data_IF_211704401754
#
_entry.id   IF_211704401754
#
_cell.length_a   1.000
_cell.length_b   1.000
_cell.length_c   1.000
_cell.angle_alpha   90.00
_cell.angle_beta   90.00
_cell.angle_gamma   90.00
#
_symmetry.space_group_name_H-M   'P 1'
#
loop_
_entity.id
_entity.type
_entity.pdbx_description
1 polymer ?
#
# COMPACT_ATOMS: atom_id res chain seq x y z
N UNK A 1 -18.29 -12.35 -16.10
CA UNK A 1 -18.33 -11.10 -15.26
C UNK A 1 -19.74 -10.31 -15.09
N UNK A 2 -20.03 -9.48 -13.93
CA UNK A 2 -20.81 -8.41 -13.89
C UNK A 2 -20.75 -6.86 -14.30
N UNK A 3 -21.77 -6.52 -14.25
CA UNK A 3 -21.52 -4.66 -14.60
C UNK A 3 -22.28 -4.58 -14.59
N UNK A 4 -22.54 -2.80 -14.05
CA UNK A 4 -23.01 -2.08 -13.59
C UNK A 4 -23.00 -0.67 -14.52
N UNK A 5 -24.18 0.16 -15.09
CA UNK A 5 -23.84 1.84 -15.67
C UNK A 5 -23.11 2.48 -14.48
N UNK A 6 -22.17 3.26 -14.60
CA UNK A 6 -21.79 4.43 -13.83
C UNK A 6 -22.45 5.24 -12.90
N UNK A 7 -24.11 5.54 -13.68
CA UNK A 7 -24.92 6.38 -13.21
C UNK A 7 -25.77 6.06 -12.34
N UNK A 8 -25.98 4.27 -12.10
CA UNK A 8 -26.34 3.78 -10.49
C UNK A 8 -25.16 3.34 -10.05
N UNK A 9 -24.23 3.54 -9.81
CA UNK A 9 -23.06 3.50 -8.90
C UNK A 9 -23.14 3.16 -7.70
N UNK A 10 -24.15 4.03 -7.30
CA UNK A 10 -24.47 4.66 -5.48
C UNK A 10 -25.37 3.27 -5.46
N UNK A 11 -26.17 2.89 -6.10
CA UNK A 11 -27.10 1.32 -5.78
C UNK A 11 -25.73 -0.08 -5.35
N UNK A 12 -24.71 0.02 -6.21
CA UNK A 12 -23.52 -1.02 -5.81
C UNK A 12 -23.11 -0.48 -4.60
N UNK A 13 -22.87 0.41 -4.36
CA UNK A 13 -22.12 1.05 -2.93
C UNK A 13 -23.52 0.92 -1.85
N UNK A 14 -24.52 1.08 -1.90
CA UNK A 14 -25.47 1.03 -1.22
C UNK A 14 -25.63 -0.61 -0.71
N UNK A 15 -25.59 -1.81 -1.68
CA UNK A 15 -26.22 -2.85 -1.60
C UNK A 15 -25.02 -3.92 -0.73
N UNK A 16 -23.55 -3.12 -0.64
CA UNK A 16 -22.67 -3.39 -0.02
C UNK A 16 -22.93 -2.93 1.28
N UNK A 17 -23.46 -1.85 1.35
CA UNK A 17 -22.81 -1.12 2.90
C UNK A 17 -24.22 -1.13 3.46
N UNK A 18 -25.28 -2.07 3.32
CA UNK A 18 -26.51 -2.88 3.70
C UNK A 18 -26.15 -3.95 4.58
N UNK A 19 -24.70 -4.78 4.18
CA UNK A 19 -24.09 -6.09 4.43
C UNK A 19 -23.18 -6.56 5.21
N UNK A 20 -22.05 -4.79 4.83
CA UNK A 20 -20.86 -4.59 5.52
C UNK A 20 -20.27 -3.40 5.66
N UNK A 21 -19.40 -2.84 5.98
CA UNK A 21 -18.17 -1.51 6.12
C UNK A 21 -18.00 -1.45 4.53
N UNK A 22 -18.34 -0.75 4.01
CA UNK A 22 -17.33 -0.18 2.34
C UNK A 22 -16.61 1.17 2.89
N UNK A 23 -15.34 1.24 2.30
CA UNK A 23 -14.61 1.89 2.29
C UNK A 23 -13.96 2.03 0.85
N UNK A 24 -14.18 3.55 0.35
CA UNK A 24 -13.54 4.01 -0.83
C UNK A 24 -13.04 5.14 -1.09
N UNK A 25 -12.33 5.72 -2.18
CA UNK A 25 -11.47 6.79 -2.33
C UNK A 25 -12.58 7.84 -2.25
N UNK A 26 -12.66 9.03 -1.70
CA UNK A 26 -13.00 10.13 -1.77
C UNK A 26 -12.89 11.22 -1.55
N UNK A 27 -13.18 12.34 -2.12
CA UNK A 27 -12.28 13.74 -2.11
C UNK A 27 -12.84 14.04 -1.24
N UNK A 28 -11.50 14.48 -0.23
CA UNK A 28 -11.74 15.95 1.13
C UNK A 28 -11.79 16.72 0.45
N UNK A 29 -12.01 17.65 2.14
CA UNK A 29 -12.27 19.21 1.43
C UNK A 29 -10.73 19.84 0.77
N UNK A 30 -9.46 19.21 0.92
CA UNK A 30 -8.10 19.90 0.63
C UNK A 30 -8.34 19.40 -0.61
N UNK A 31 -9.17 18.77 -1.74
CA UNK A 31 -8.90 18.30 -3.06
C UNK A 31 -8.36 16.79 -3.20
N UNK A 32 -7.91 16.62 -1.98
CA UNK A 32 -7.16 14.62 -1.94
C UNK A 32 -7.82 13.96 -1.51
N UNK A 33 -8.23 12.82 -3.01
CA UNK A 33 -8.30 11.51 -2.18
C UNK A 33 -7.95 10.95 -0.90
N UNK A 34 -8.85 10.39 -0.15
CA UNK A 34 -8.65 9.62 1.21
C UNK A 34 -9.66 8.21 0.81
N UNK A 35 -9.30 6.94 1.34
CA UNK A 35 -9.94 6.06 1.90
C UNK A 35 -11.25 6.58 2.80
N UNK A 36 -12.30 6.57 2.36
CA UNK A 36 -13.73 6.58 3.74
C UNK A 36 -14.72 5.69 3.89
N UNK A 37 -14.98 5.64 4.78
CA UNK A 37 -16.48 4.83 5.02
C UNK A 37 -17.44 5.19 4.31
N UNK A 38 -18.50 4.78 3.34
CA UNK A 38 -19.29 5.22 2.21
C UNK A 38 -20.54 4.77 3.04
N UNK A 39 -21.15 6.09 2.80
CA UNK A 39 -22.39 6.33 3.53
C UNK A 39 -22.62 7.41 2.42
N UNK A 40 -24.23 7.24 2.35
CA UNK A 40 -25.26 7.93 1.32
C UNK A 40 -24.98 9.23 0.90
N UNK A 41 -24.79 9.83 -0.16
CA UNK A 41 -24.42 11.12 -0.49
C UNK A 41 -22.70 11.15 -0.95
N UNK A 42 -21.82 10.26 -0.33
CA UNK A 42 -20.61 10.01 -0.56
C UNK A 42 -19.92 9.64 -2.23
N UNK A 43 -19.71 10.67 -2.29
CA UNK A 43 -18.88 10.70 -4.29
C UNK A 43 -17.80 10.07 -4.19
N UNK A 44 -17.78 9.00 -5.23
CA UNK A 44 -16.81 8.42 -5.73
C UNK A 44 -15.51 9.17 -6.24
N UNK A 45 -14.37 9.72 -5.57
CA UNK A 45 -13.68 10.08 -6.10
C UNK A 45 -12.90 9.64 -7.69
N UNK A 46 -12.67 10.56 -8.53
CA UNK A 46 -11.89 10.45 -9.70
C UNK A 46 -10.56 10.13 -9.67
N UNK A 47 -9.79 10.13 -8.83
CA UNK A 47 -8.62 10.59 -8.73
C UNK A 47 -7.46 8.83 -9.14
N UNK A 48 -6.53 8.78 -9.32
CA UNK A 48 -5.87 7.80 -9.41
C UNK A 48 -5.34 7.04 -8.15
N UNK A 49 -4.94 7.74 -7.35
CA UNK A 49 -4.30 7.25 -6.03
C UNK A 49 -4.92 8.41 -4.85
N UNK A 50 -5.45 7.78 -3.98
CA UNK A 50 -5.41 8.28 -2.77
C UNK A 50 -3.70 8.63 -2.57
N UNK A 51 -3.85 9.61 -1.03
CA UNK A 51 -2.70 10.36 -0.62
C UNK A 51 -1.82 8.69 0.39
N UNK A 52 -2.64 8.36 1.01
CA UNK A 52 -2.20 7.65 1.42
C UNK A 52 -2.77 5.89 0.72
N UNK A 53 -2.00 5.05 1.70
CA UNK A 53 -2.19 3.49 0.16
C UNK A 53 -3.18 3.00 1.15
N UNK A 54 -4.23 1.63 0.97
CA UNK A 54 -4.70 1.32 1.67
C UNK A 54 -4.37 0.25 2.98
N UNK A 55 -3.22 0.19 3.06
CA UNK A 55 -2.14 -0.61 4.04
C UNK A 55 -2.97 -0.10 5.32
N UNK A 56 -3.64 0.82 5.24
CA UNK A 56 -3.87 1.36 6.83
C UNK A 56 -5.06 0.30 7.48
N UNK A 57 -5.70 0.08 6.41
CA UNK A 57 -6.95 -0.92 6.95
C UNK A 57 -6.59 -2.43 7.53
N UNK A 58 -5.16 -2.77 6.64
CA UNK A 58 -4.28 -4.11 7.50
C UNK A 58 -3.49 -3.85 8.37
N UNK A 59 -2.77 -2.49 8.17
CA UNK A 59 -1.62 -2.40 9.05
C UNK A 59 -2.17 -1.01 9.28
N UNK A 60 -2.86 -0.20 10.61
CA UNK A 60 -3.15 1.12 10.80
C UNK A 60 -2.11 1.64 10.97
N UNK A 61 -2.03 2.93 11.30
CA UNK A 61 -1.18 4.36 11.44
C UNK A 61 -1.15 3.70 13.55
N UNK A 62 -2.28 3.56 14.26
CA UNK A 62 -2.20 3.39 15.18
C UNK A 62 -2.70 2.23 15.76
N UNK A 63 -2.55 1.79 16.84
CA UNK A 63 -3.11 0.50 17.22
C UNK A 63 -3.30 -0.24 18.44
N UNK A 64 -4.01 -0.25 19.28
CA UNK A 64 -4.25 -0.79 20.81
C UNK A 64 -3.71 -1.84 20.49
N UNK A 65 -2.58 -2.66 21.24
CA UNK A 65 -2.31 -3.89 21.69
C UNK A 65 -2.78 -4.82 22.98
N UNK A 66 -2.13 -3.90 24.03
CA UNK A 66 -2.67 -4.65 25.16
C UNK A 66 -3.05 -3.18 26.20
N UNK A 67 -3.89 -3.50 27.40
CA UNK A 67 -4.26 -2.64 28.47
C UNK A 67 -3.84 -3.33 29.76
N UNK A 68 -3.12 -2.65 30.49
CA UNK A 68 -2.73 -2.94 31.22
C UNK A 68 -3.53 -2.56 32.90
N UNK A 69 -3.97 -3.04 33.43
CA UNK A 69 -4.54 -2.43 34.99
C UNK A 69 -3.49 -3.23 36.05
N UNK A 70 -3.20 -2.00 36.91
CA UNK A 70 -2.11 -2.17 37.66
C UNK A 70 -2.46 -1.47 39.24
N UNK A 71 -3.29 -2.59 40.12
CA UNK A 71 -3.40 -2.77 41.42
C UNK A 71 -2.46 -2.86 42.71
N UNK A 72 -1.39 -1.75 43.51
CA UNK A 72 -0.78 -2.11 44.07
C UNK A 72 0.54 -2.86 43.47
N UNK A 73 0.34 -4.18 43.64
CA UNK A 73 1.71 -5.28 42.88
C UNK A 73 1.02 -6.25 41.80
N UNK A 74 -0.75 -5.88 41.74
CA UNK A 74 -1.31 -6.91 40.65
C UNK A 74 -1.37 -6.18 39.39
N UNK A 75 -1.01 -6.97 38.90
CA UNK A 75 -1.11 -6.26 37.28
C UNK A 75 -2.02 -7.62 36.25
N UNK A 76 -2.90 -6.81 35.86
CA UNK A 76 -4.25 -7.37 35.07
C UNK A 76 -3.83 -7.27 33.17
N UNK A 77 -3.81 -8.28 32.40
CA UNK A 77 -3.02 -7.87 31.65
C UNK A 77 -4.85 -8.27 30.10
N UNK A 78 -4.78 -7.26 30.02
CA UNK A 78 -6.48 -7.41 28.57
C UNK A 78 -5.95 -7.04 27.16
N UNK A 79 -6.60 -8.56 26.66
CA UNK A 79 -7.00 -8.28 25.88
C UNK A 79 -7.70 -7.28 24.82
N UNK A 80 -6.82 -6.43 24.06
CA UNK A 80 -7.73 -5.38 23.32
C UNK A 80 -8.29 -5.78 22.04
N UNK A 81 -8.32 -7.02 21.65
CA UNK A 81 -8.45 -7.22 20.41
C UNK A 81 -9.72 -7.10 20.05
N UNK A 82 -10.63 -7.10 18.93
CA UNK A 82 -12.42 -7.27 18.94
C UNK A 82 -12.01 -8.35 17.15
N UNK A 83 -13.18 -8.89 17.69
CA UNK A 83 -13.22 -9.49 16.40
C UNK A 83 -13.26 -8.91 15.01
N UNK A 84 -12.71 -8.91 14.13
CA UNK A 84 -13.07 -7.99 13.09
C UNK A 84 -14.09 -8.20 12.08
N UNK A 85 -14.99 -7.20 11.78
CA UNK A 85 -16.56 -7.26 11.16
C UNK A 85 -15.68 -7.17 9.61
N UNK A 86 -16.72 -8.36 9.25
CA UNK A 86 -16.12 -8.00 7.50
C UNK A 86 -16.03 -6.72 6.41
N UNK A 87 -15.29 -6.31 5.94
CA UNK A 87 -15.23 -4.95 5.55
C UNK A 87 -14.90 -5.64 3.56
N UNK A 88 -15.65 -4.37 2.83
CA UNK A 88 -14.83 -3.77 1.72
C UNK A 88 -14.09 -3.07 1.45
N UNK A 89 -12.45 -3.16 0.83
CA UNK A 89 -12.05 -2.03 0.23
C UNK A 89 -12.06 -1.66 -1.43
N UNK A 90 -12.72 -0.86 -1.98
CA UNK A 90 -13.09 -0.68 -2.83
C UNK A 90 -11.94 0.39 -3.55
N UNK A 91 -11.75 0.36 -5.18
CA UNK A 91 -10.76 0.81 -5.80
C UNK A 91 -9.85 0.33 -5.15
N UNK A 92 -8.75 -0.52 -5.13
CA UNK A 92 -7.47 -0.67 -4.70
C UNK A 92 -6.44 -0.61 -5.93
N UNK A 93 -5.62 0.12 -6.36
CA UNK A 93 -4.68 -0.17 -7.10
C UNK A 93 -4.13 -1.22 -7.41
N UNK A 94 -3.17 -1.86 -8.78
CA UNK A 94 -2.72 -2.79 -8.72
C UNK A 94 -1.48 -3.27 -8.10
N UNK A 95 -1.08 -1.87 -7.84
CA UNK A 95 0.68 -1.74 -7.26
C UNK A 95 0.26 -1.57 -5.57
N UNK A 96 -0.96 -1.30 -4.89
CA UNK A 96 -1.37 -1.31 -3.73
C UNK A 96 -1.69 -2.67 -3.21
N UNK A 97 -3.13 -3.68 -4.35
CA UNK A 97 -2.53 -4.95 -3.69
C UNK A 97 -1.37 -6.09 -3.82
N UNK A 98 -0.59 -5.59 -4.64
CA UNK A 98 0.89 -5.91 -4.38
C UNK A 98 2.05 -5.56 -3.48
N UNK A 99 0.96 -4.82 -2.93
CA UNK A 99 2.28 -4.25 -1.48
C UNK A 99 1.39 -5.35 -0.45
N UNK A 100 0.17 -5.72 -0.65
CA UNK A 100 -0.06 -6.72 0.53
C UNK A 100 0.47 -7.62 0.93
N UNK A 101 0.86 -8.26 -0.88
CA UNK A 101 1.44 -9.70 -0.53
C UNK A 101 3.27 -9.59 0.17
N UNK A 102 3.48 -8.34 0.17
CA UNK A 102 4.63 -7.74 0.71
C UNK A 102 4.69 -7.92 2.14
N UNK A 103 3.49 -7.14 2.37
CA UNK A 103 3.23 -7.17 4.44
C UNK A 103 2.95 -8.64 4.55
N UNK A 104 2.00 -9.37 3.99
CA UNK A 104 1.52 -10.55 4.47
C UNK A 104 3.08 -11.85 4.45
N UNK A 105 4.32 -11.06 3.87
CA UNK A 105 5.52 -12.33 3.80
C UNK A 105 5.78 -11.56 5.47
N UNK A 106 5.56 -10.52 6.26
CA UNK A 106 6.59 -9.87 7.10
C UNK A 106 5.59 -10.00 8.48
N UNK A 107 3.60 -9.91 8.28
CA UNK A 107 3.14 -9.84 9.34
C UNK A 107 2.44 -11.18 9.46
N UNK A 108 2.36 -12.13 8.53
CA UNK A 108 1.86 -13.84 8.24
C UNK A 108 2.73 -14.71 8.22
N UNK A 109 4.04 -14.20 8.63
CA UNK A 109 5.15 -15.39 8.94
C UNK A 109 5.02 -15.64 10.27
N UNK A 110 5.78 -16.85 11.06
CA UNK A 110 6.11 -17.09 12.04
C UNK A 110 7.40 -16.01 13.24
N UNK A 111 6.53 -15.51 14.21
CA UNK A 111 5.30 -15.59 14.67
C UNK A 111 4.48 -14.46 13.56
N UNK A 112 2.81 -15.22 13.77
CA UNK A 112 2.23 -14.34 12.97
C UNK A 112 1.19 -13.68 13.97
N UNK A 113 1.10 -12.25 13.12
CA UNK A 113 0.87 -10.77 13.57
C UNK A 113 -1.07 -11.07 14.03
N UNK A 114 -1.35 -11.52 15.02
CA UNK A 114 -2.74 -11.90 14.79
C UNK A 114 -3.37 -10.47 14.86
N UNK A 115 -3.18 -9.46 15.07
CA UNK A 115 -4.05 -8.18 14.70
C UNK A 115 -3.82 -7.85 13.18
N UNK A 116 -3.08 -8.37 12.35
CA UNK A 116 -3.06 -7.84 11.18
C UNK A 116 -3.51 -9.23 10.16
N UNK A 117 -3.59 -10.39 10.54
CA UNK A 117 -4.07 -11.38 10.22
C UNK A 117 -5.48 -11.58 10.36
N UNK A 118 -6.16 -10.96 11.77
CA UNK A 118 -7.36 -11.03 11.16
C UNK A 118 -8.01 -10.17 10.26
N UNK A 119 -7.32 -8.58 10.31
CA UNK A 119 -7.94 -8.16 8.88
C UNK A 119 -8.11 -8.57 7.72
N UNK A 120 -6.90 -9.00 7.38
CA UNK A 120 -6.26 -9.65 6.18
C UNK A 120 -7.69 -10.72 5.87
N UNK A 121 -8.21 -11.74 7.07
CA UNK A 121 -9.19 -12.56 6.64
C UNK A 121 -10.44 -11.74 7.03
N UNK A 122 -10.49 -10.56 7.49
CA UNK A 122 -12.46 -9.99 6.84
C UNK A 122 -12.41 -9.02 5.93
N UNK A 123 -11.20 -8.53 5.80
CA UNK A 123 -11.21 -7.80 4.22
C UNK A 123 -11.19 -8.22 3.12
N UNK A 124 -12.21 -7.75 2.22
CA UNK A 124 -12.67 -8.26 0.74
C UNK A 124 -12.10 -6.63 0.23
N UNK A 125 -10.93 -7.05 -1.22
CA UNK A 125 -10.31 -6.42 -1.91
C UNK A 125 -11.36 -6.06 -2.86
N UNK A 126 -12.26 -4.66 -3.55
CA UNK A 126 -12.28 -4.58 -4.81
C UNK A 126 -11.13 -3.89 -5.29
N UNK A 127 -10.04 -4.70 -6.62
CA UNK A 127 -9.18 -3.79 -6.84
C UNK A 127 -9.86 -3.16 -8.06
N UNK A 128 -9.07 -1.96 -8.62
CA UNK A 128 -9.81 -1.31 -10.60
C UNK A 128 -8.81 -1.32 -10.59
N UNK A 129 -8.56 -1.27 -11.94
CA UNK A 129 -7.49 -0.96 -12.68
C UNK A 129 -7.12 0.43 -13.74
N UNK A 130 -5.93 0.96 -13.64
CA UNK A 130 -5.58 2.11 -13.98
C UNK A 130 -6.47 2.75 -15.30
N UNK A 131 -6.91 3.76 -15.18
CA UNK A 131 -7.47 4.33 -16.46
C UNK A 131 -6.30 5.35 -16.90
N UNK A 132 -5.92 6.71 -16.17
CA UNK A 132 -5.00 7.22 -16.51
C UNK A 132 -3.64 7.19 -15.78
N UNK A 133 -2.98 6.52 -15.76
CA UNK A 133 -1.26 6.04 -15.27
C UNK A 133 -1.08 7.58 -15.04
N UNK A 134 -0.21 8.08 -13.78
CA UNK A 134 0.23 8.98 -13.17
C UNK A 134 2.23 9.25 -13.94
N UNK A 135 2.43 10.01 -14.63
CA UNK A 135 3.91 10.44 -15.23
C UNK A 135 4.86 9.80 -13.72
N UNK A 136 4.54 9.37 -12.84
CA UNK A 136 5.15 9.29 -11.57
C UNK A 136 5.25 7.71 -11.51
N UNK A 137 4.15 7.20 -12.08
CA UNK A 137 3.74 5.23 -12.35
C UNK A 137 4.99 4.76 -12.66
N UNK A 138 6.03 3.37 -12.01
CA UNK A 138 6.54 2.97 -13.01
C UNK A 138 6.52 1.25 -12.19
N UNK A 139 4.97 1.28 -11.94
CA UNK A 139 4.82 -0.54 -11.71
C UNK A 139 5.20 -1.53 -12.82
N UNK A 140 5.45 -1.26 -13.81
CA UNK A 140 5.43 -2.25 -14.99
C UNK A 140 6.78 -2.59 -14.45
N UNK A 141 8.05 -1.79 -14.03
CA UNK A 141 9.38 -2.45 -13.93
C UNK A 141 9.30 -2.96 -12.55
N UNK A 142 8.28 -3.22 -11.60
CA UNK A 142 8.45 -4.59 -10.59
C UNK A 142 7.31 -5.24 -11.45
N UNK A 143 6.89 -6.07 -12.99
CA UNK A 143 6.44 -6.52 -13.63
C UNK A 143 4.74 -6.79 -12.75
N UNK A 144 4.27 -5.44 -12.59
CA UNK A 144 2.83 -5.35 -11.77
C UNK A 144 2.14 -4.68 -13.12
N UNK A 145 0.83 -5.33 -14.23
CA UNK A 145 0.44 -4.80 -15.02
C UNK A 145 -1.01 -4.21 -13.96
N UNK A 146 -0.97 -2.90 -14.47
CA UNK A 146 -1.92 -2.16 -13.72
C UNK A 146 -3.36 -1.81 -14.32
N UNK A 147 -3.32 -2.69 -15.56
CA UNK A 147 -4.24 -3.28 -16.44
C UNK A 147 -5.02 -4.54 -15.83
N UNK A 148 -4.66 -5.15 -15.08
CA UNK A 148 -5.13 -6.67 -14.96
C UNK A 148 -5.10 -6.59 -12.90
N UNK A 149 -5.47 -6.07 -12.27
CA UNK A 149 -5.09 -5.23 -10.73
C UNK A 149 -5.44 -6.37 -9.54
N UNK A 150 -5.89 -7.81 -9.89
CA UNK A 150 -6.03 -8.90 -9.42
C UNK A 150 -6.86 -8.36 -7.94
N UNK A 151 -7.10 -9.74 -7.24
CA UNK A 151 -7.66 -8.85 -5.76
C UNK A 151 -9.05 -10.27 -5.27
N UNK A 152 -9.39 -10.27 -4.63
CA UNK A 152 -10.95 -11.07 -4.23
C UNK A 152 -11.83 -10.85 -5.49
N UNK A 153 -12.13 -9.47 -5.84
CA UNK A 153 -12.41 -8.75 -7.03
C UNK A 153 -11.48 -8.08 -7.81
N UNK A 154 -11.64 -8.04 -9.10
CA UNK A 154 -10.73 -7.43 -10.37
C UNK A 154 -12.23 -6.28 -10.57
N UNK A 155 -11.46 -4.90 -10.50
CA UNK A 155 -12.70 -4.21 -11.45
C UNK A 155 -11.95 -3.62 -13.05
N UNK A 156 -13.25 -2.84 -13.91
CA UNK A 156 -12.49 -2.15 -14.84
C UNK A 156 -13.46 -1.17 -15.08
N UNK A 157 -13.59 0.11 -15.13
CA UNK A 157 -14.19 1.36 -15.18
C UNK A 157 -14.03 2.23 -16.92
N UNK A 158 -15.24 1.81 -17.73
CA UNK A 158 -15.06 2.36 -18.90
C UNK A 158 -15.28 3.81 -18.65
N UNK A 159 -16.00 4.47 -19.85
CA UNK A 159 -16.64 6.01 -19.41
C UNK A 159 -18.08 5.99 -19.33
N UNK A 160 -19.08 4.72 -19.17
CA UNK A 160 -20.11 4.66 -18.69
C UNK A 160 -20.68 3.42 -17.66
N UNK A 161 -19.66 2.50 -17.98
CA UNK A 161 -20.03 1.53 -17.11
C UNK A 161 -18.78 0.86 -16.06
N UNK A 162 -19.08 -0.06 -15.29
CA UNK A 162 -18.08 -0.50 -14.06
C UNK A 162 -18.27 -2.11 -14.04
N UNK A 163 -17.28 -2.71 -14.78
CA UNK A 163 -17.04 -4.34 -14.85
C UNK A 163 -16.37 -5.12 -13.42
N UNK A 164 -17.24 -5.59 -13.45
CA UNK A 164 -16.71 -6.51 -12.23
C UNK A 164 -16.42 -8.21 -11.95
N UNK A 165 -14.96 -9.24 -12.22
CA UNK A 165 -14.87 -10.72 -11.73
C UNK A 165 -14.09 -10.74 -10.83
N UNK A 166 -14.71 -11.62 -10.20
CA UNK A 166 -14.12 -12.66 -9.15
C UNK A 166 -12.93 -13.40 -9.23
N UNK A 167 -11.84 -13.46 -8.23
CA UNK A 167 -11.23 -13.89 -8.37
C UNK A 167 -10.89 -14.98 -7.02
N UNK A 168 -11.56 -14.70 -6.45
CA UNK A 168 -11.65 -15.24 -5.06
C UNK A 168 -12.99 -15.69 -4.85
N UNK A 169 -13.02 -16.98 -3.91
CA UNK A 169 -14.81 -17.51 -3.03
C UNK A 169 -14.96 -15.68 -2.04
N UNK A 170 -13.96 -15.40 -1.40
CA UNK A 170 -14.55 -13.64 -0.72
C UNK A 170 -15.46 -13.08 -2.20
N UNK A 171 -14.79 -12.72 -2.87
CA UNK A 171 -15.16 -12.54 -4.14
C UNK A 171 -16.05 -12.85 -5.29
N UNK A 172 -16.40 -13.99 -5.33
CA UNK A 172 -17.68 -14.54 -5.64
C UNK A 172 -19.04 -14.42 -4.47
N UNK A 173 -18.63 -14.43 -3.36
CA UNK A 173 -19.80 -14.64 -2.15
C UNK A 173 -19.98 -12.53 -2.60
N UNK A 174 -19.41 -11.78 -2.56
CA UNK A 174 -19.45 -10.91 -3.03
C UNK A 174 -20.58 -10.43 -3.85
N UNK A 175 -20.26 -10.94 -5.21
CA UNK A 175 -20.92 -10.54 -6.54
C UNK A 175 -22.44 -11.22 -6.25
N UNK A 176 -22.61 -12.63 -5.88
CA UNK A 176 -23.80 -12.64 -5.56
C UNK A 176 -24.67 -11.86 -4.63
N UNK A 177 -24.13 -10.74 -3.59
CA UNK A 177 -24.63 -9.43 -2.77
C UNK A 177 -25.00 -8.97 -4.39
N UNK A 178 -24.61 -8.88 -5.36
CA UNK A 178 -24.56 -8.07 -5.96
C UNK A 178 -25.16 -8.19 -7.05
N UNK A 179 -25.90 -9.62 -7.59
CA UNK A 179 -26.20 -9.90 -8.55
C UNK A 179 -27.93 -9.24 -8.56
N UNK A 180 -28.30 -8.78 -7.91
CA UNK A 180 -29.88 -8.01 -8.08
C UNK A 180 -29.27 -6.33 -8.80
N UNK A 181 -28.39 -5.78 -8.67
CA UNK A 181 -27.68 -4.61 -9.17
C UNK A 181 -27.14 -4.22 -10.14
N UNK A 182 -26.63 -5.69 -10.93
CA UNK A 182 -25.67 -6.05 -11.74
C UNK A 182 -26.39 -6.87 -12.69
N UNK A 183 -25.94 -6.71 -14.44
CA UNK A 183 -26.08 -7.68 -14.91
C UNK A 183 -24.94 -8.06 -16.04
N UNK A 184 -25.05 -9.12 -16.08
CA UNK A 184 -23.91 -9.83 -16.90
C UNK A 184 -23.22 -9.50 -18.22
N UNK A 185 -21.79 -9.93 -18.11
CA UNK A 185 -20.86 -9.05 -19.22
C UNK A 185 -20.23 -9.93 -19.81
N UNK A 186 -19.63 -9.66 -21.46
CA UNK A 186 -18.60 -10.25 -21.57
C UNK A 186 -17.32 -9.81 -21.40
N UNK A 187 -16.31 -9.68 -22.17
CA UNK A 187 -15.24 -9.24 -21.41
C UNK A 187 -14.52 -8.34 -22.60
N UNK A 188 -15.21 -7.81 -23.70
CA UNK A 188 -14.50 -7.59 -24.82
C UNK A 188 -14.37 -6.01 -24.71
N UNK A 189 -15.32 -5.03 -24.06
CA UNK A 189 -15.03 -3.63 -23.83
C UNK A 189 -13.96 -3.94 -22.51
N UNK A 190 -13.38 -4.85 -21.63
CA UNK A 190 -12.13 -4.86 -20.80
C UNK A 190 -11.38 -4.60 -21.12
N UNK A 191 -11.23 -5.94 -22.28
CA UNK A 191 -9.96 -6.21 -23.48
C UNK A 191 -9.87 -4.68 -23.63
N UNK A 192 -10.68 -3.89 -24.83
CA UNK A 192 -10.44 -2.82 -25.22
C UNK A 192 -9.52 -1.86 -24.23
N UNK A 193 -9.97 -1.66 -23.08
CA UNK A 193 -9.69 -0.89 -21.88
C UNK A 193 -8.42 -1.55 -21.26
N UNK A 194 -7.93 -3.04 -21.55
CA UNK A 194 -6.28 -2.87 -20.91
C UNK A 194 -5.66 -2.72 -22.21
N UNK A 195 -6.10 -2.81 -23.49
CA UNK A 195 -4.79 -2.29 -24.32
C UNK A 195 -4.28 -0.71 -24.10
N UNK A 196 -6.05 -0.14 -24.25
CA UNK A 196 -5.56 1.72 -23.66
C UNK A 196 -4.55 1.53 -22.94
N UNK A 197 -4.58 1.12 -21.61
CA UNK A 197 -3.49 1.48 -20.33
C UNK A 197 -2.55 0.70 -20.62
N UNK A 198 -1.95 -0.28 -21.34
CA UNK A 198 -0.17 -0.44 -21.45
C UNK A 198 -0.37 -0.10 -22.69
N UNK A 199 -1.09 0.47 -23.86
CA UNK A 199 -0.32 1.93 -24.33
C UNK A 199 -0.32 3.15 -24.01
N UNK A 200 -0.77 3.22 -22.87
CA UNK A 200 -0.87 4.45 -22.04
C UNK A 200 0.86 4.54 -21.37
N UNK A 201 0.74 3.01 -20.76
CA UNK A 201 1.91 2.90 -19.45
C UNK A 201 3.63 2.79 -20.31
N UNK A 202 3.43 2.15 -21.79
CA UNK A 202 4.80 2.30 -22.89
C UNK A 202 4.82 3.98 -23.11
N UNK A 203 4.26 4.94 -22.88
CA UNK A 203 4.60 5.79 -23.01
C UNK A 203 4.74 6.92 -22.08
N UNK A 204 4.62 6.43 -20.45
CA UNK A 204 5.07 7.20 -19.57
C UNK A 204 6.66 7.47 -19.35
N UNK A 205 7.34 8.65 -18.67
CA UNK A 205 8.68 8.86 -18.79
C UNK A 205 9.28 8.00 -18.14
N UNK A 206 8.84 7.08 -17.38
CA UNK A 206 9.56 5.34 -16.56
C UNK A 206 9.22 4.57 -17.19
N UNK A 207 8.82 3.97 -18.33
CA UNK A 207 8.14 3.12 -18.87
C UNK A 207 9.15 2.04 -18.87
N UNK A 208 10.63 2.61 -19.51
CA UNK A 208 11.86 2.04 -19.83
C UNK A 208 13.13 1.59 -18.16
N UNK A 209 12.16 2.20 -17.11
CA UNK A 209 13.32 2.26 -15.89
C UNK A 209 13.24 0.57 -16.02
N UNK A 210 14.73 0.25 -15.77
CA UNK A 210 15.16 -1.17 -15.60
C UNK A 210 14.96 -1.48 -14.17
N UNK A 211 14.93 -2.97 -13.60
CA UNK A 211 15.48 -3.05 -12.25
C UNK A 211 16.57 -4.33 -12.29
N UNK A 212 16.93 -4.55 -13.76
CA UNK A 212 17.51 -6.18 -13.27
C UNK A 212 18.82 -5.81 -12.56
N UNK A 213 20.21 -4.26 -12.30
CA UNK A 213 21.13 -4.44 -11.86
C UNK A 213 20.31 -4.42 -10.15
N UNK A 214 19.47 -4.53 -9.64
CA UNK A 214 19.31 -4.52 -8.41
C UNK A 214 18.59 -6.20 -8.23
N UNK A 215 19.04 -6.44 -6.80
CA UNK A 215 18.77 -7.44 -6.39
C UNK A 215 19.30 -8.27 -5.17
N UNK A 216 19.11 -9.21 -5.21
CA UNK A 216 20.10 -10.14 -4.21
C UNK A 216 22.04 -10.54 -4.40
N UNK A 217 22.77 -10.65 -3.43
CA UNK A 217 24.12 -10.27 -3.49
C UNK A 217 24.67 -8.97 -3.97
N UNK A 218 24.10 -8.10 -4.09
CA UNK A 218 24.32 -6.33 -4.69
C UNK A 218 24.72 -5.62 -3.18
N UNK A 219 24.44 -6.52 -2.67
CA UNK A 219 24.46 -5.84 -0.37
C UNK A 219 25.84 -4.99 -0.80
N UNK A 220 27.23 -5.64 -1.03
CA UNK A 220 28.36 -4.61 -0.88
C UNK A 220 28.60 -4.05 -2.13
N UNK A 221 28.23 -4.21 -2.95
CA UNK A 221 28.66 -3.19 -4.17
C UNK A 221 27.62 -2.03 -3.81
N UNK A 222 27.03 -1.97 -3.56
CA UNK A 222 25.90 -0.42 -3.26
C UNK A 222 26.01 -0.38 -1.99
N UNK A 223 26.13 -0.97 -0.84
CA UNK A 223 26.45 -0.68 0.20
C UNK A 223 27.58 0.84 0.46
N UNK A 224 28.39 0.20 -0.34
CA UNK A 224 29.74 1.66 -0.14
C UNK A 224 30.07 2.86 -1.37
N UNK A 225 28.73 1.91 -2.24
CA UNK A 225 28.79 3.54 -2.64
C UNK A 225 28.95 4.54 -2.47
N UNK A 226 30.11 5.17 -3.47
CA UNK A 226 29.97 7.14 -3.11
C UNK A 226 28.67 7.90 -3.37
N UNK A 227 27.72 7.67 -4.53
CA UNK A 227 26.21 7.98 -4.70
C UNK A 227 25.34 8.46 -3.46
N UNK A 228 25.83 7.47 -2.73
CA UNK A 228 24.87 7.73 -1.15
C UNK A 228 25.61 9.69 -0.46
N UNK A 229 26.36 9.74 -0.53
CA UNK A 229 26.62 11.07 -0.73
C UNK A 229 25.92 12.34 -0.95
N UNK A 230 26.23 11.95 -2.16
CA UNK A 230 25.65 13.47 -2.83
C UNK A 230 23.48 12.96 -2.97
N UNK A 231 23.33 11.82 -3.16
CA UNK A 231 21.76 11.18 -3.04
C UNK A 231 21.28 11.82 -1.83
N UNK A 232 21.93 11.83 -0.34
CA UNK A 232 21.55 11.76 0.87
C UNK A 232 21.46 13.21 1.33
N UNK A 233 22.42 14.42 0.82
CA UNK A 233 22.51 15.62 1.60
C UNK A 233 21.21 16.30 1.04
N UNK A 234 20.51 16.28 -0.34
CA UNK A 234 19.03 16.97 -0.16
C UNK A 234 17.88 16.27 0.71
N UNK A 235 18.39 15.21 1.05
CA UNK A 235 17.27 14.97 1.99
C UNK A 235 16.85 15.33 3.03
N UNK A 236 15.40 15.54 3.79
CA UNK A 236 15.14 16.21 4.37
C UNK A 236 15.05 15.30 5.45
N UNK A 237 14.86 14.14 5.65
CA UNK A 237 14.65 13.06 6.45
C UNK A 237 13.38 13.02 7.17
N UNK A 238 12.03 13.78 6.34
CA UNK A 238 10.96 14.21 6.90
C UNK A 238 10.06 12.58 6.74
N UNK A 239 10.62 12.14 6.17
CA UNK A 239 9.89 10.53 6.64
C UNK A 239 8.17 10.45 5.59
N UNK A 240 8.51 11.50 4.96
CA UNK A 240 6.85 11.20 3.64
C UNK A 240 6.78 10.05 3.03
N UNK A 241 7.66 9.68 2.35
CA UNK A 241 8.49 8.91 1.46
C UNK A 241 7.70 7.28 2.20
N UNK A 242 8.19 7.10 3.40
CA UNK A 242 7.75 5.73 4.11
C UNK A 242 6.04 6.14 4.50
N UNK A 243 5.37 7.25 4.90
CA UNK A 243 3.86 7.13 5.20
C UNK A 243 3.80 6.87 4.42
N UNK A 244 3.97 7.63 3.05
CA UNK A 244 2.11 7.17 1.58
C UNK A 244 3.06 5.83 0.81
N UNK A 245 4.31 5.26 1.04
CA UNK A 245 4.46 4.20 0.62
C UNK A 245 3.45 2.48 0.90
N UNK A 246 3.03 1.95 0.12
CA UNK A 246 2.02 1.10 0.48
C UNK A 246 2.94 -0.23 1.06
N UNK A 247 4.60 -0.21 0.66
CA UNK A 247 4.95 -1.61 1.59
C UNK A 247 5.71 -1.14 2.57
N UNK A 248 5.76 0.07 3.33
CA UNK A 248 6.11 -0.15 4.55
C UNK A 248 5.64 0.04 6.15
N UNK A 249 6.41 -1.15 6.42
CA UNK A 249 5.99 -1.73 7.86
C UNK A 249 6.63 -1.91 9.16
N UNK A 250 7.65 -0.81 8.85
CA UNK A 250 8.13 -0.16 10.30
C UNK A 250 7.19 0.58 11.30
N UNK A 251 7.24 -0.04 12.26
CA UNK A 251 6.18 0.31 13.43
C UNK A 251 7.46 0.43 15.00
N UNK A 252 6.82 1.48 15.70
CA UNK A 252 7.11 1.37 17.28
C UNK A 252 6.50 0.99 18.32
N UNK A 253 6.76 0.53 19.39
CA UNK A 253 5.37 -0.17 20.48
C UNK A 253 5.85 1.19 21.73
N UNK A 254 4.58 1.44 22.02
CA UNK A 254 4.80 2.56 23.27
C UNK A 254 3.80 2.58 23.80
N UNK A 255 3.63 2.65 25.58
CA UNK A 255 3.59 2.56 26.38
C UNK A 255 2.73 4.33 26.86
N UNK A 256 1.11 3.97 27.01
CA UNK A 256 0.91 5.56 27.28
C UNK A 256 0.01 5.15 28.76
N UNK A 257 0.70 5.73 30.19
CA UNK A 257 -0.33 6.02 31.14
C UNK A 257 -1.90 6.91 30.86
N UNK A 258 -3.24 6.06 30.90
CA UNK A 258 -4.28 6.76 31.01
C UNK A 258 -4.77 7.67 32.49
N UNK A 259 -3.81 7.00 33.20
CA UNK A 259 -4.50 7.41 35.18
C UNK A 259 -5.07 6.57 35.15
N UNK A 260 -5.54 5.68 34.62
CA UNK A 260 -6.48 4.45 35.13
C UNK A 260 -5.82 3.47 34.78
N UNK A 261 -5.05 2.94 33.88
CA UNK A 261 -3.93 2.11 33.71
C UNK A 261 -3.12 2.24 32.89
N UNK A 262 -2.63 1.26 31.65
CA UNK A 262 -1.44 1.99 30.48
C UNK A 262 -2.08 0.93 29.74
N UNK A 263 -1.72 1.53 28.76
CA UNK A 263 -1.90 1.12 26.85
C UNK A 263 -0.72 0.93 26.46
N UNK A 264 -1.07 0.19 26.02
CA UNK A 264 0.27 -0.37 24.78
C UNK A 264 -0.21 -0.50 23.56
N UNK A 265 0.27 0.63 23.13
CA UNK A 265 -0.18 0.76 21.37
C UNK A 265 1.27 0.60 20.26
N UNK A 266 0.87 0.14 19.66
CA UNK A 266 1.97 0.03 17.89
C UNK A 266 1.42 1.63 17.18
N UNK A 267 2.53 2.35 17.16
CA UNK A 267 2.32 3.24 16.16
C UNK A 267 2.94 3.11 14.61
N UNK A 268 2.95 3.45 13.51
CA UNK A 268 3.42 3.78 12.21
C UNK A 268 4.72 4.05 12.70
N UNK A 269 6.08 3.92 12.42
CA UNK A 269 7.11 4.70 12.71
C UNK A 269 8.23 4.71 11.06
N UNK A 270 9.10 5.11 11.48
CA UNK A 270 10.26 5.16 9.65
C UNK A 270 11.65 4.86 10.31
N UNK A 271 12.23 3.88 9.38
CA UNK A 271 13.40 3.18 9.38
C UNK A 271 14.57 4.72 9.38
N UNK A 272 13.77 5.89 8.56
CA UNK A 272 14.64 6.90 8.16
C UNK A 272 14.91 7.78 9.56
N UNK A 273 13.92 7.67 10.60
CA UNK A 273 14.35 8.15 11.69
C UNK A 273 15.18 7.94 12.43
N UNK A 274 16.17 8.59 13.60
CA UNK A 274 17.14 8.64 14.21
C UNK A 274 16.81 8.15 15.37
N UNK A 275 15.67 8.02 15.87
CA UNK A 275 15.30 7.12 17.26
C UNK A 275 15.19 5.90 16.51
N UNK A 276 14.40 5.23 15.80
CA UNK A 276 14.14 3.76 14.98
C UNK A 276 15.02 3.19 15.58
N UNK A 277 16.42 2.89 15.41
CA UNK A 277 17.52 2.33 15.79
C UNK A 277 18.12 2.82 16.83
N UNK A 278 18.16 3.63 17.71
CA UNK A 278 18.56 3.96 18.80
C UNK A 278 18.36 2.99 20.27
N UNK A 279 19.17 2.12 20.06
CA UNK A 279 19.04 1.03 21.05
C UNK A 279 20.70 1.39 22.21
N UNK A 280 20.79 0.61 23.28
CA UNK A 280 21.32 1.20 24.21
C UNK A 280 23.17 0.13 24.03
N UNK A 281 23.27 -1.01 23.23
CA UNK A 281 24.05 -1.41 22.36
C UNK A 281 23.77 -2.01 20.78
N UNK A 282 24.43 -1.94 20.43
CA UNK A 282 23.99 -2.27 18.75
C UNK A 282 25.05 -1.33 17.66
N UNK A 283 24.38 -1.18 16.18
CA UNK A 283 24.54 -0.80 15.37
C UNK A 283 23.65 0.29 14.93
N UNK A 284 23.59 1.22 15.86
CA UNK A 284 22.77 2.36 15.73
C UNK A 284 23.10 2.97 14.44
N UNK A 285 22.29 3.28 13.45
CA UNK A 285 22.50 4.41 12.35
C UNK A 285 22.39 5.73 12.22
N UNK A 286 23.84 6.73 13.44
CA UNK A 286 23.63 7.48 13.75
C UNK A 286 23.89 9.03 12.69
N UNK A 287 24.06 8.24 11.19
CA UNK A 287 24.14 9.82 10.09
C UNK A 287 22.36 9.36 9.04
N UNK A 288 22.54 10.91 9.00
CA UNK A 288 21.57 10.63 7.78
C UNK A 288 21.62 10.00 6.79
N UNK A 289 22.52 9.78 5.81
CA UNK A 289 22.95 8.99 4.95
C UNK A 289 23.06 7.40 5.12
N UNK A 290 23.38 7.26 6.56
CA UNK A 290 22.90 5.89 7.07
C UNK A 290 21.52 5.16 6.87
N UNK A 291 20.73 6.45 7.67
CA UNK A 291 19.03 6.07 7.36
C UNK A 291 18.97 6.35 6.02
N UNK A 292 18.80 7.24 4.91
CA UNK A 292 18.72 7.44 3.74
C UNK A 292 18.98 6.28 2.88
N UNK A 293 20.52 5.59 3.01
CA UNK A 293 20.81 4.17 2.25
C UNK A 293 20.07 2.87 3.00
N UNK A 294 19.94 2.91 3.74
CA UNK A 294 18.82 1.95 4.38
C UNK A 294 17.26 2.09 3.74
N UNK A 295 16.83 3.25 3.81
CA UNK A 295 15.57 2.99 2.88
C UNK A 295 15.62 2.76 1.63
N UNK A 296 16.72 2.63 0.74
CA UNK A 296 16.02 2.57 -0.32
C UNK A 296 17.14 0.84 -1.04
N UNK A 297 17.86 0.83 0.12
CA UNK A 297 18.72 -0.95 -0.27
C UNK A 297 17.94 -1.67 0.38
N UNK A 298 17.29 -1.11 1.53
CA UNK A 298 15.52 -2.60 2.22
C UNK A 298 14.99 -2.70 0.75
N UNK A 299 14.78 -1.54 -0.39
CA UNK A 299 13.80 -2.28 -1.23
C UNK A 299 14.22 -2.77 -2.66
N UNK A 300 15.66 -2.15 -2.66
CA UNK A 300 15.91 -2.74 -4.05
C UNK A 300 16.80 -3.91 -3.55
N UNK A 301 17.62 -4.15 -2.60
CA UNK A 301 18.44 -5.15 -2.18
C UNK A 301 17.81 -6.18 -1.17
N UNK A 302 18.12 -5.85 0.17
CA UNK A 302 17.80 -6.60 1.29
C UNK A 302 16.47 -7.10 1.13
N UNK A 303 15.54 -6.79 0.70
CA UNK A 303 14.48 -7.01 0.81
C UNK A 303 14.26 -8.35 -0.64
N UNK A 304 14.51 -8.33 -1.52
CA UNK A 304 14.87 -9.41 -2.41
C UNK A 304 15.37 -10.52 -1.94
N UNK A 305 16.84 -10.23 -1.72
CA UNK A 305 17.68 -10.79 -1.12
C UNK A 305 17.07 -11.91 0.08
N UNK A 306 16.52 -11.45 0.98
CA UNK A 306 15.38 -12.38 1.78
C UNK A 306 14.20 -13.38 1.19
N UNK A 307 13.67 -12.59 0.60
CA UNK A 307 12.45 -12.68 -0.28
C UNK A 307 12.36 -13.30 -1.19
N UNK A 308 12.79 -13.62 -1.94
CA UNK A 308 12.97 -15.08 -3.03
C UNK A 308 12.56 -13.83 -4.35
N UNK A 309 13.64 -12.72 -4.68
CA UNK A 309 13.69 -12.26 -5.43
C UNK A 309 13.04 -11.03 -5.57
N UNK A 310 11.63 -11.07 -4.64
CA UNK A 310 10.88 -10.26 -4.45
C UNK A 310 11.19 -8.87 -4.23
N UNK A 311 10.68 -7.55 -4.63
CA UNK A 311 11.50 -6.31 -4.18
C UNK A 311 10.27 -5.58 -3.45
N UNK A 312 10.77 -4.59 -2.33
CA UNK A 312 10.15 -3.92 -1.32
C UNK A 312 9.29 -3.03 -2.47
N UNK A 313 9.13 -2.84 -3.65
CA UNK A 313 9.11 -1.68 -4.51
C UNK A 313 7.77 -2.26 -5.05
N UNK A 314 6.92 -1.49 -5.65
CA UNK A 314 5.70 -1.47 -6.07
C UNK A 314 5.44 -0.50 -7.55
N UNK A 315 6.46 0.64 -7.58
CA UNK A 315 6.52 1.60 -8.10
C UNK A 315 5.36 2.67 -8.48
N UNK A 316 4.42 2.20 -6.91
CA UNK A 316 3.03 3.41 -7.46
C UNK A 316 3.24 4.76 -7.61
N UNK A 317 4.27 5.32 -7.03
CA UNK A 317 5.10 7.25 -7.86
C UNK A 317 4.69 7.63 -6.61
N UNK A 318 3.91 6.76 -5.47
CA UNK A 318 3.30 8.12 -4.51
C UNK A 318 4.69 8.84 -3.47
N UNK A 319 5.63 8.20 -3.52
CA UNK A 319 6.85 8.63 -3.12
C UNK A 319 7.68 10.01 -3.93
N UNK A 320 7.37 9.89 -4.99
CA UNK A 320 7.93 10.73 -6.20
C UNK A 320 7.23 11.88 -6.40
N UNK A 321 5.71 11.74 -5.71
CA UNK A 321 4.84 13.14 -5.90
C UNK A 321 4.73 13.64 -4.58
N UNK A 322 4.93 13.27 -3.35
CA UNK A 322 5.12 13.62 -2.33
C UNK A 322 6.35 14.38 -1.52
N UNK A 323 7.53 14.04 -2.03
CA UNK A 323 8.35 14.24 -1.90
C UNK A 323 8.65 15.89 -1.88
N UNK A 324 9.02 16.89 -0.60
CA UNK A 324 9.24 18.53 -0.82
C UNK A 324 10.06 18.51 -2.32
N UNK A 325 11.37 17.92 -2.12
CA UNK A 325 12.86 18.59 -2.97
C UNK A 325 12.66 17.30 -4.36
N UNK A 326 11.89 16.59 -4.44
CA UNK A 326 11.91 15.56 -5.52
C UNK A 326 13.04 14.74 -5.45
N UNK A 327 13.39 14.28 -4.64
CA UNK A 327 14.58 13.05 -4.03
C UNK A 327 13.59 11.83 -4.19
N UNK A 328 13.63 11.10 -4.56
CA UNK A 328 13.06 9.84 -4.83
C UNK A 328 13.79 8.35 -4.77
N UNK A 329 13.00 7.08 -5.16
CA UNK A 329 13.80 5.88 -4.96
C UNK A 329 14.60 6.12 -7.08
N UNK A 330 13.50 6.66 -7.82
CA UNK A 330 14.01 6.43 -9.38
C UNK A 330 15.66 7.16 -9.25
N UNK A 331 16.20 8.22 -9.08
CA UNK A 331 16.77 9.25 -8.88
C UNK A 331 18.33 7.91 -8.62
N UNK A 332 17.54 7.28 -7.29
CA UNK A 332 18.62 6.16 -6.22
C UNK A 332 18.67 5.27 -7.46
N UNK A 333 17.87 4.72 -8.36
CA UNK A 333 18.00 3.72 -9.55
C UNK A 333 19.04 3.93 -10.40
N UNK A 334 19.02 5.17 -11.17
CA UNK A 334 19.35 6.04 -11.82
C UNK A 334 21.17 5.78 -11.64
N UNK A 335 21.53 6.60 -10.46
CA UNK A 335 22.65 6.82 -10.01
C UNK A 335 23.54 5.43 -9.13
N UNK A 336 23.01 4.40 -8.65
CA UNK A 336 23.46 3.14 -8.68
C UNK A 336 23.25 2.40 -9.71
N UNK A 337 22.32 2.17 -10.79
CA UNK A 337 22.28 1.08 -11.53
C UNK A 337 23.26 1.21 -12.77
N UNK A 338 23.90 2.27 -12.68
CA UNK A 338 24.42 3.44 -14.17
C UNK A 338 23.81 4.45 -14.62
N UNK A 339 24.57 5.04 -15.77
CA UNK A 339 23.84 6.40 -16.04
C UNK A 339 23.28 6.04 -17.60
N UNK A 340 23.31 4.91 -18.21
CA UNK A 340 22.34 4.53 -19.79
C UNK A 340 21.06 4.27 -19.79
N UNK A 341 20.21 4.53 -18.21
CA UNK A 341 18.87 4.71 -18.63
C UNK A 341 18.23 5.52 -18.96
N UNK A 342 18.79 6.43 -20.17
CA UNK A 342 18.41 7.45 -20.47
C UNK A 342 16.64 8.29 -20.60
#
# INVERSE_FOLDING_TARGET
>A
MRKIALENIDMLFSAISDKMSLFLPVDQNDGKAAYTKWEEGKKWSCALNTVKSPKDFFFPQTEDMMEFKVDGKNIEVIDTRKASEDFVVFGVRACDVRAFDILDRVFLTDPCDSYYATKREHGIIVSLACTRPSETCFCTAFGIDPSNPKADVSAWKTEKELYMQSNTEKGEKLLKVLADVTDEADEEKVNEQKEQISSIMKRLPLAGLDTSEFGGGKTDEFFHSPAWDELSETCLGCGTCTFVCPTCQCYDIKDFNTGKGIIRYRCWDSCMYSEFTRMAHGNNRNSQKERFRQRFMHKLVYYPENNEGVFGCVGCGRCLSRCPISMNIVKVMKALGGKENE
#
